data_IF_424047446133
#
_entry.id   IF_424047446133
#
_cell.length_a   1.000
_cell.length_b   1.000
_cell.length_c   1.000
_cell.angle_alpha   90.00
_cell.angle_beta   90.00
_cell.angle_gamma   90.00
#
_symmetry.space_group_name_H-M   'P 1'
#
loop_
_entity.id
_entity.type
_entity.pdbx_description
1 polymer ?
#
# COMPACT_ATOMS: atom_id res chain seq x y z
N UNK A 1 -20.06 12.17 -14.20
CA UNK A 1 -19.00 12.35 -13.36
C UNK A 1 -18.67 11.28 -11.92
N UNK A 2 -17.35 10.96 -11.93
CA UNK A 2 -16.65 9.79 -10.75
C UNK A 2 -17.60 9.49 -9.92
N UNK A 3 -18.05 10.52 -9.33
CA UNK A 3 -18.76 10.25 -8.03
C UNK A 3 -20.66 9.42 -8.06
N UNK A 4 -21.23 9.15 -9.23
CA UNK A 4 -21.84 9.22 -9.85
C UNK A 4 -22.16 7.53 -10.47
N UNK A 5 -20.76 7.37 -10.74
CA UNK A 5 -20.41 5.71 -11.10
C UNK A 5 -20.23 5.00 -9.80
N UNK A 6 -19.50 6.07 -8.84
CA UNK A 6 -19.19 5.41 -7.72
C UNK A 6 -20.74 5.23 -7.08
N UNK A 7 -21.56 5.54 -7.08
CA UNK A 7 -22.88 5.60 -6.34
C UNK A 7 -23.50 4.23 -6.72
N UNK A 8 -23.34 4.37 -7.80
CA UNK A 8 -24.41 2.99 -8.93
C UNK A 8 -23.77 2.22 -8.44
N UNK A 9 -22.41 2.36 -8.78
CA UNK A 9 -21.86 1.11 -8.48
C UNK A 9 -21.89 0.28 -7.14
N UNK A 10 -21.91 1.38 -5.81
CA UNK A 10 -22.38 0.70 -4.58
C UNK A 10 -23.82 0.71 -4.22
N UNK A 11 -24.64 0.61 -5.01
CA UNK A 11 -25.58 0.05 -5.16
C UNK A 11 -26.39 -1.16 -5.98
N UNK A 12 -25.50 -1.12 -7.26
CA UNK A 12 -26.24 -2.42 -7.79
C UNK A 12 -24.83 -3.06 -8.28
N UNK A 13 -23.27 -3.10 -7.78
CA UNK A 13 -22.46 -4.03 -8.24
C UNK A 13 -21.74 -4.97 -7.34
N UNK A 14 -21.40 -6.06 -7.87
CA UNK A 14 -20.42 -6.28 -6.70
C UNK A 14 -19.52 -5.85 -5.74
N UNK A 15 -19.57 -6.16 -4.91
CA UNK A 15 -18.48 -5.59 -3.93
C UNK A 15 -16.89 -5.39 -4.35
N UNK A 16 -16.29 -6.26 -4.81
CA UNK A 16 -15.59 -6.17 -5.42
C UNK A 16 -14.84 -5.29 -6.29
N UNK A 17 -16.12 -4.81 -7.14
CA UNK A 17 -15.81 -3.74 -8.16
C UNK A 17 -16.22 -2.45 -7.42
N UNK A 18 -16.79 -2.25 -6.54
CA UNK A 18 -17.30 -1.22 -6.09
C UNK A 18 -15.74 -1.12 -5.05
N UNK A 19 -15.38 -2.42 -4.24
CA UNK A 19 -14.02 -1.87 -3.74
C UNK A 19 -13.27 -1.53 -4.34
N UNK A 20 -12.72 -2.02 -5.83
CA UNK A 20 -11.77 -1.29 -6.78
C UNK A 20 -11.96 0.02 -7.07
N UNK A 21 -13.13 0.12 -7.34
CA UNK A 21 -13.65 1.66 -8.13
C UNK A 21 -13.35 2.72 -7.35
N UNK A 22 -13.68 2.75 -5.59
CA UNK A 22 -13.04 3.33 -4.88
C UNK A 22 -11.61 3.38 -4.07
N UNK A 23 -11.16 2.50 -4.46
CA UNK A 23 -9.57 2.53 -4.38
C UNK A 23 -9.00 3.09 -5.73
N UNK A 24 -9.32 2.90 -6.86
CA UNK A 24 -8.81 3.84 -8.32
C UNK A 24 -8.97 5.12 -8.00
N UNK A 25 -10.56 5.73 -7.23
CA UNK A 25 -10.67 7.00 -7.07
C UNK A 25 -9.88 7.45 -5.86
N UNK A 26 -9.46 6.66 -5.04
CA UNK A 26 -8.75 7.47 -4.19
C UNK A 26 -7.38 8.12 -4.49
N UNK A 27 -6.92 6.21 -4.96
CA UNK A 27 -5.90 6.58 -5.73
C UNK A 27 -5.34 7.70 -6.88
N UNK A 28 -6.38 7.76 -8.01
CA UNK A 28 -6.43 8.96 -8.94
C UNK A 28 -6.44 10.68 -8.12
N UNK A 29 -7.33 10.59 -7.03
CA UNK A 29 -6.91 12.01 -6.71
C UNK A 29 -5.95 12.16 -5.66
N UNK A 30 -5.51 11.15 -5.43
CA UNK A 30 -3.94 11.04 -4.39
C UNK A 30 -3.32 11.39 -5.84
N UNK A 31 -3.13 10.84 -6.65
CA UNK A 31 -1.81 10.68 -7.80
C UNK A 31 -2.38 12.50 -8.60
N UNK A 32 -3.20 12.85 -9.17
CA UNK A 32 -3.73 14.13 -9.22
C UNK A 32 -2.95 14.85 -8.17
N UNK A 33 -3.33 15.23 -7.34
CA UNK A 33 -2.73 16.04 -6.11
C UNK A 33 -1.07 16.06 -6.12
N UNK A 34 -0.16 14.87 -6.15
CA UNK A 34 0.48 14.68 -6.13
C UNK A 34 1.57 15.32 -7.55
N UNK A 35 0.65 15.16 -8.73
CA UNK A 35 1.03 15.44 -10.13
C UNK A 35 1.22 16.95 -10.09
N UNK A 36 -0.30 17.81 -9.80
CA UNK A 36 -0.58 19.47 -9.59
C UNK A 36 0.55 19.60 -8.87
N UNK A 37 1.14 19.14 -7.61
CA UNK A 37 2.09 19.74 -7.03
C UNK A 37 3.64 19.96 -8.08
N UNK A 38 4.00 18.54 -8.44
CA UNK A 38 4.79 18.29 -9.33
C UNK A 38 5.09 19.21 -10.19
N UNK A 39 4.09 19.43 -11.08
CA UNK A 39 4.04 20.29 -12.45
C UNK A 39 3.96 21.96 -12.40
N UNK A 40 3.83 21.95 -10.83
CA UNK A 40 3.81 23.58 -10.15
C UNK A 40 5.36 23.98 -9.96
N UNK A 41 6.16 22.63 -9.54
CA UNK A 41 7.50 22.78 -9.13
C UNK A 41 8.37 22.30 -9.86
N UNK A 42 8.60 22.04 -11.09
CA UNK A 42 9.45 20.80 -11.90
C UNK A 42 9.17 21.61 -12.86
N UNK A 43 9.93 21.47 -14.18
CA UNK A 43 9.44 21.83 -15.58
C UNK A 43 9.63 19.93 -15.84
N UNK A 44 8.84 19.83 -16.78
CA UNK A 44 8.20 18.44 -17.36
C UNK A 44 7.86 18.41 -18.47
N UNK A 45 8.45 17.47 -19.36
CA UNK A 45 8.00 17.32 -20.82
C UNK A 45 6.66 16.49 -21.00
N UNK A 46 5.35 16.78 -22.12
CA UNK A 46 4.24 16.21 -21.76
C UNK A 46 4.32 14.35 -21.94
N UNK A 47 5.21 14.11 -22.32
CA UNK A 47 5.62 12.51 -22.29
C UNK A 47 6.09 12.09 -20.93
N UNK A 48 6.57 12.77 -20.33
CA UNK A 48 6.72 12.75 -18.45
C UNK A 48 6.01 12.36 -17.99
N UNK A 49 4.87 14.04 -18.07
CA UNK A 49 3.68 13.66 -17.46
C UNK A 49 3.05 12.45 -17.84
N UNK A 50 2.35 12.00 -19.22
CA UNK A 50 1.74 11.19 -19.53
C UNK A 50 2.17 9.51 -18.72
N UNK A 51 3.95 9.27 -19.03
CA UNK A 51 4.37 8.35 -18.34
C UNK A 51 3.99 8.33 -16.71
N UNK A 52 4.08 9.67 -16.04
CA UNK A 52 3.71 9.78 -14.67
C UNK A 52 2.52 9.36 -14.68
N UNK A 53 1.21 9.57 -14.93
CA UNK A 53 -0.32 9.72 -15.16
C UNK A 53 -0.47 8.22 -14.89
N UNK A 54 -0.05 7.80 -16.45
CA UNK A 54 -0.82 6.45 -16.44
C UNK A 54 -0.23 5.36 -16.59
N UNK A 55 1.19 4.96 -16.23
CA UNK A 55 2.08 4.26 -16.75
C UNK A 55 2.91 4.12 -15.28
N UNK A 56 2.83 4.79 -14.06
CA UNK A 56 4.02 4.37 -13.11
C UNK A 56 3.13 4.53 -11.97
N UNK A 57 2.93 3.73 -11.01
CA UNK A 57 2.24 3.46 -9.88
C UNK A 57 2.54 4.98 -8.81
N UNK A 58 3.69 4.93 -8.39
CA UNK A 58 4.62 6.04 -7.61
C UNK A 58 3.71 7.14 -7.87
N UNK A 59 3.60 7.68 -6.22
CA UNK A 59 3.26 8.75 -6.16
C UNK A 59 4.17 10.30 -5.86
N UNK A 60 5.33 9.69 -6.00
CA UNK A 60 6.21 11.23 -6.30
C UNK A 60 6.38 11.75 -7.69
N UNK A 61 5.74 12.89 -8.24
CA UNK A 61 5.94 13.74 -9.06
C UNK A 61 7.08 14.29 -9.35
N UNK A 62 7.34 14.74 -8.23
CA UNK A 62 8.77 15.68 -8.33
C UNK A 62 9.95 15.25 -8.73
N UNK A 63 10.50 13.96 -8.41
CA UNK A 63 11.58 12.99 -8.53
C UNK A 63 11.38 12.25 -10.24
N UNK A 64 9.73 11.76 -10.23
CA UNK A 64 9.92 11.60 -11.53
C UNK A 64 9.69 12.28 -12.55
N UNK A 65 9.32 13.65 -12.65
CA UNK A 65 8.91 14.36 -13.90
C UNK A 65 10.57 15.52 -13.92
N UNK A 66 11.58 15.73 -12.71
CA UNK A 66 12.91 15.85 -12.60
C UNK A 66 13.64 15.29 -14.02
N UNK A 67 14.47 16.42 -14.42
CA UNK A 67 15.74 15.40 -15.26
C UNK A 67 17.14 15.02 -14.57
N UNK A 68 16.52 13.79 -13.63
CA UNK A 68 17.66 13.49 -12.87
C UNK A 68 18.88 12.62 -13.76
N UNK A 69 20.34 13.03 -13.41
CA UNK A 69 21.48 12.56 -14.09
C UNK A 69 21.80 11.47 -13.73
N UNK A 70 21.88 11.18 -12.76
CA UNK A 70 22.60 9.64 -12.04
C UNK A 70 21.48 8.94 -11.23
N UNK A 71 21.23 7.85 -11.82
CA UNK A 71 20.22 6.67 -11.29
C UNK A 71 21.20 5.67 -11.33
N UNK A 72 20.94 4.55 -9.88
CA UNK A 72 21.27 3.61 -9.79
C UNK A 72 20.82 2.39 -10.75
N UNK A 73 22.24 2.40 -12.09
CA UNK A 73 21.28 1.08 -12.96
C UNK A 73 20.84 -0.22 -12.24
N UNK A 74 19.88 -0.21 -12.31
CA UNK A 74 18.93 -1.61 -11.85
C UNK A 74 20.02 -3.17 -12.44
N UNK A 75 20.28 -4.21 -10.90
CA UNK A 75 20.91 -4.70 -10.97
C UNK A 75 20.29 -6.25 -11.57
N UNK A 76 21.12 -7.15 -11.91
CA UNK A 76 20.78 -7.89 -12.32
C UNK A 76 19.86 -8.93 -11.29
N UNK A 77 20.44 -8.88 -10.19
CA UNK A 77 20.11 -9.50 -9.00
C UNK A 77 18.57 -8.75 -8.58
N UNK A 78 18.32 -7.61 -8.75
CA UNK A 78 17.49 -6.47 -8.83
C UNK A 78 16.20 -6.95 -9.67
N UNK A 79 16.51 -7.50 -10.87
CA UNK A 79 15.46 -7.89 -11.79
C UNK A 79 14.87 -9.12 -11.84
N UNK A 80 15.81 -10.21 -11.23
CA UNK A 80 15.51 -11.43 -10.38
C UNK A 80 14.54 -11.57 -9.25
N UNK A 81 14.84 -11.00 -8.24
CA UNK A 81 14.62 -10.63 -7.39
C UNK A 81 12.82 -10.21 -7.79
N UNK A 82 12.84 -9.18 -8.59
CA UNK A 82 11.08 -8.43 -8.84
C UNK A 82 10.77 -9.82 -9.57
N UNK A 83 11.11 -10.17 -10.72
CA UNK A 83 10.22 -11.73 -11.57
C UNK A 83 10.24 -12.72 -10.54
N UNK A 84 11.13 -13.15 -9.65
CA UNK A 84 10.72 -14.05 -8.45
C UNK A 84 9.08 -13.78 -7.41
N UNK A 85 9.28 -12.34 -7.09
CA UNK A 85 8.30 -11.59 -6.40
C UNK A 85 6.63 -12.09 -7.30
N UNK A 86 6.78 -12.09 -8.33
CA UNK A 86 5.87 -11.60 -9.35
C UNK A 86 5.50 -13.54 -9.40
N UNK A 87 6.42 -14.33 -9.74
CA UNK A 87 6.22 -15.49 -9.99
C UNK A 87 5.31 -16.13 -8.56
N UNK A 88 5.85 -15.58 -7.70
CA UNK A 88 5.29 -16.03 -6.12
C UNK A 88 4.19 -15.94 -6.36
N UNK A 89 3.89 -14.67 -6.74
CA UNK A 89 2.41 -13.76 -5.84
C UNK A 89 1.46 -14.52 -7.11
N UNK A 90 1.94 -15.00 -8.31
CA UNK A 90 0.67 -15.32 -9.12
C UNK A 90 0.63 -17.17 -9.21
N UNK A 91 1.80 -17.67 -8.06
CA UNK A 91 1.86 -19.46 -7.84
C UNK A 91 0.78 -18.97 -6.52
N UNK A 92 0.96 -18.27 -5.14
CA UNK A 92 0.10 -18.15 -4.33
C UNK A 92 -1.07 -17.54 -4.63
N UNK A 93 -1.93 -16.89 -5.71
CA UNK A 93 -2.72 -16.98 -6.50
C UNK A 93 -3.54 -18.53 -6.15
N UNK A 94 -3.48 -18.88 -7.09
CA UNK A 94 -3.32 -20.07 -8.21
C UNK A 94 -3.64 -21.45 -7.04
N UNK A 95 -3.48 -21.44 -5.86
CA UNK A 95 -3.33 -21.96 -4.82
C UNK A 95 -4.52 -21.22 -4.00
N UNK A 96 -4.75 -20.07 -4.06
CA UNK A 96 -5.70 -19.52 -3.62
C UNK A 96 -7.41 -19.78 -4.63
N UNK A 97 -7.10 -20.12 -5.59
CA UNK A 97 -8.13 -20.55 -6.46
C UNK A 97 -8.06 -21.94 -6.66
N UNK A 98 -7.55 -22.71 -5.98
CA UNK A 98 -7.44 -24.36 -5.92
C UNK A 98 -8.40 -24.31 -4.95
N UNK A 99 -8.08 -23.76 -3.73
CA UNK A 99 -8.38 -24.09 -2.09
C UNK A 99 -10.00 -23.38 -1.88
N UNK A 100 -10.35 -22.79 -2.95
CA UNK A 100 -11.70 -22.13 -2.36
C UNK A 100 -13.13 -22.69 -2.33
N UNK A 101 -12.69 -24.19 -2.63
CA UNK A 101 -14.12 -24.90 -2.69
C UNK A 101 -13.88 -25.72 -1.25
N UNK A 102 -12.57 -25.98 -0.72
CA UNK A 102 -12.26 -26.74 0.28
C UNK A 102 -11.84 -25.99 1.54
N UNK A 103 -11.32 -24.79 1.37
CA UNK A 103 -10.83 -23.94 2.60
C UNK A 103 -10.85 -22.81 2.32
N UNK A 104 -12.37 -22.02 2.37
CA UNK A 104 -12.39 -20.43 1.84
C UNK A 104 -11.86 -19.53 2.76
N UNK A 105 -11.66 -19.44 3.90
CA UNK A 105 -10.51 -18.60 4.85
C UNK A 105 -9.05 -18.53 4.30
N UNK A 106 -8.55 -20.25 4.00
CA UNK A 106 -6.91 -20.23 3.57
C UNK A 106 -6.99 -19.56 2.00
N UNK A 107 -7.96 -20.08 1.39
CA UNK A 107 -8.21 -19.56 -0.09
C UNK A 107 -8.30 -18.04 -0.25
N UNK A 108 -8.96 -17.14 0.47
CA UNK A 108 -8.92 -16.09 0.79
C UNK A 108 -7.51 -15.27 0.82
N UNK A 109 -7.23 -15.98 2.00
CA UNK A 109 -6.00 -15.37 2.72
C UNK A 109 -4.70 -15.41 1.62
N UNK A 110 -4.38 -16.82 1.14
CA UNK A 110 -3.61 -17.06 -0.24
C UNK A 110 -3.53 -16.32 -1.42
N UNK A 111 -5.21 -15.95 -1.67
CA UNK A 111 -5.63 -15.16 -3.31
C UNK A 111 -4.97 -13.59 -2.59
N UNK A 112 -5.38 -12.99 -1.38
CA UNK A 112 -5.13 -11.51 -1.05
C UNK A 112 -3.24 -11.50 -0.46
N UNK A 113 -2.66 -12.06 -0.59
CA UNK A 113 -0.87 -12.15 -0.32
C UNK A 113 -0.64 -12.42 -1.63
N UNK A 114 -1.35 -13.09 -2.99
CA UNK A 114 -0.82 -13.32 -3.98
C UNK A 114 -1.18 -12.44 -4.77
N UNK A 115 -2.19 -11.35 -4.85
CA UNK A 115 -2.56 -10.27 -5.20
C UNK A 115 -1.37 -9.16 -4.65
N UNK A 116 -1.26 -8.94 -3.49
CA UNK A 116 0.11 -8.30 -3.09
C UNK A 116 1.34 -8.18 -3.45
N UNK A 117 1.55 -9.44 -3.43
CA UNK A 117 3.20 -10.09 -4.29
C UNK A 117 3.01 -9.46 -5.49
N UNK A 118 1.84 -10.26 -6.25
CA UNK A 118 2.09 -9.56 -7.77
C UNK A 118 1.95 -8.20 -8.31
N UNK A 119 1.59 -7.44 -7.36
CA UNK A 119 1.03 -6.02 -7.73
C UNK A 119 1.95 -5.28 -7.37
N UNK A 120 1.87 -5.29 -6.08
CA UNK A 120 2.97 -4.47 -5.43
C UNK A 120 4.51 -4.82 -5.17
N UNK A 121 5.37 -6.44 -4.75
CA UNK A 121 6.41 -6.37 -4.74
C UNK A 121 6.41 -6.97 -6.20
N UNK A 122 5.94 -7.18 -7.16
CA UNK A 122 6.03 -7.95 -8.27
C UNK A 122 6.29 -6.90 -9.36
N UNK A 123 4.94 -6.55 -10.34
CA UNK A 123 4.93 -5.56 -11.09
C UNK A 123 5.01 -4.42 -10.88
N UNK A 124 4.72 -3.47 -9.81
CA UNK A 124 5.03 -2.18 -9.23
C UNK A 124 7.34 -2.00 -9.09
N UNK A 125 7.42 -3.35 -8.87
CA UNK A 125 9.13 -3.20 -8.57
C UNK A 125 9.65 -3.21 -10.21
N UNK A 126 8.75 -4.13 -11.30
CA UNK A 126 9.64 -4.33 -12.58
C UNK A 126 9.04 -2.92 -13.25
N UNK A 127 7.99 -1.97 -12.71
CA UNK A 127 7.93 -0.84 -13.39
C UNK A 127 8.68 -0.04 -13.16
N UNK A 128 9.60 0.01 -11.56
CA UNK A 128 10.40 0.95 -11.25
C UNK A 128 11.62 0.63 -11.79
N UNK A 129 11.89 -0.73 -12.24
CA UNK A 129 13.14 -0.75 -12.90
C UNK A 129 13.11 -0.63 -13.82
N UNK A 130 12.11 -0.57 -14.62
CA UNK A 130 12.35 -0.01 -16.17
C UNK A 130 12.39 1.33 -16.88
N UNK A 131 11.57 2.08 -15.41
CA UNK A 131 11.60 3.49 -15.49
C UNK A 131 12.56 3.88 -14.78
N UNK A 132 14.04 3.33 -13.97
CA UNK A 132 15.28 3.95 -14.17
C UNK A 132 16.04 3.71 -14.51
N UNK A 133 15.73 2.83 -15.80
CA UNK A 133 16.67 2.14 -16.70
C UNK A 133 16.40 2.83 -18.26
N UNK A 134 15.26 3.55 -18.11
CA UNK A 134 14.75 4.79 -19.33
C UNK A 134 15.44 5.83 -18.69
N UNK A 135 16.31 6.33 -17.43
CA UNK A 135 16.86 7.60 -16.76
C UNK A 135 15.66 8.20 -16.15
N UNK A 136 14.53 7.43 -15.80
CA UNK A 136 13.48 8.46 -14.92
C UNK A 136 13.92 7.72 -12.72
N UNK A 137 13.69 8.97 -12.57
CA UNK A 137 13.86 8.19 -11.16
C UNK A 137 12.61 7.98 -10.46
N UNK A 138 12.58 6.65 -10.23
CA UNK A 138 10.73 5.73 -10.04
C UNK A 138 11.42 4.95 -9.34
N UNK A 139 11.55 5.60 -7.82
CA UNK A 139 12.27 4.72 -6.91
C UNK A 139 10.83 3.47 -6.54
N UNK A 140 11.22 2.17 -6.07
CA UNK A 140 10.14 1.01 -5.73
C UNK A 140 9.08 1.07 -4.72
N UNK A 141 7.58 0.82 -5.00
CA UNK A 141 7.14 2.09 -3.98
C UNK A 141 7.15 0.76 -2.49
N UNK A 142 7.61 -0.08 -2.32
CA UNK A 142 7.87 -1.09 -1.95
C UNK A 142 9.67 -1.22 -1.37
N UNK A 143 10.46 -0.75 -0.48
CA UNK A 143 11.59 -1.40 -0.43
C UNK A 143 11.76 -2.35 1.19
N UNK A 144 11.85 -3.66 0.52
CA UNK A 144 12.48 -4.91 1.20
C UNK A 144 11.98 -4.85 2.79
N UNK A 145 10.25 -4.89 2.85
CA UNK A 145 9.66 -4.30 4.24
C UNK A 145 10.16 -6.02 5.25
N UNK A 146 10.55 -7.08 4.74
CA UNK A 146 10.68 -8.25 5.72
C UNK A 146 12.20 -7.77 6.46
N UNK A 147 12.85 -6.78 5.93
CA UNK A 147 14.18 -6.44 6.57
C UNK A 147 13.98 -4.74 7.44
N UNK A 148 12.70 -4.68 7.75
CA UNK A 148 12.64 -3.80 8.76
C UNK A 148 13.26 -4.00 10.19
N UNK A 149 14.10 -3.34 10.45
CA UNK A 149 14.32 -2.94 12.11
C UNK A 149 13.66 -2.76 13.60
N UNK A 150 12.97 -2.13 13.21
CA UNK A 150 11.86 -1.95 13.67
C UNK A 150 10.47 -1.29 13.22
N UNK A 151 9.28 -0.93 13.89
CA UNK A 151 8.16 -0.75 13.59
C UNK A 151 8.08 1.30 12.32
N UNK A 152 8.82 1.65 13.18
CA UNK A 152 9.19 3.22 12.77
C UNK A 152 9.77 2.82 11.02
N UNK A 153 11.07 2.12 11.17
CA UNK A 153 11.58 1.82 9.52
C UNK A 153 10.62 1.08 8.69
N UNK A 154 9.25 0.00 9.03
CA UNK A 154 8.90 -0.72 8.60
C UNK A 154 7.55 0.80 8.02
N UNK A 155 6.93 1.09 8.60
CA UNK A 155 6.22 2.13 7.93
C UNK A 155 6.41 3.38 7.50
N UNK A 156 7.80 4.04 8.00
CA UNK A 156 8.42 5.28 7.73
C UNK A 156 9.59 5.50 6.22
N UNK A 157 9.84 3.71 5.64
CA UNK A 157 11.18 3.92 4.89
C UNK A 157 11.10 2.69 3.83
N UNK A 158 9.82 1.73 4.34
CA UNK A 158 10.28 0.70 3.32
C UNK A 158 8.46 0.06 3.26
N UNK A 159 7.72 0.21 3.80
CA UNK A 159 6.09 0.33 3.04
C UNK A 159 5.33 1.06 2.49
N UNK A 160 5.10 0.84 1.38
CA UNK A 160 4.24 2.13 0.65
C UNK A 160 4.52 3.23 0.81
N UNK A 161 6.04 3.43 0.00
CA UNK A 161 6.57 4.97 0.42
C UNK A 161 5.82 5.55 -0.61
N UNK A 162 4.87 5.37 -1.58
CA UNK A 162 3.73 6.91 -2.41
C UNK A 162 2.91 7.18 -1.25
N UNK A 163 2.43 6.71 -0.18
CA UNK A 163 1.60 7.04 0.36
C UNK A 163 2.23 7.75 1.89
N UNK A 164 3.34 7.20 2.13
CA UNK A 164 4.49 7.36 3.22
C UNK A 164 4.34 9.40 2.58
N UNK A 165 4.93 9.39 1.53
CA UNK A 165 5.24 10.57 0.97
C UNK A 165 4.04 11.73 1.10
N UNK A 166 2.94 11.40 0.30
CA UNK A 166 1.64 11.96 0.30
C UNK A 166 1.07 12.49 2.06
N UNK A 167 1.09 11.56 2.91
CA UNK A 167 0.74 11.51 4.21
C UNK A 167 1.82 12.63 4.89
N UNK A 168 3.00 12.69 4.67
CA UNK A 168 3.93 13.38 5.46
C UNK A 168 4.06 14.53 5.10
N UNK A 169 4.01 15.23 3.64
CA UNK A 169 3.51 15.99 2.80
C UNK A 169 2.16 16.85 3.60
N UNK A 170 1.00 16.34 3.28
CA UNK A 170 -0.36 16.69 3.53
C UNK A 170 -0.89 16.62 4.93
N UNK A 171 -0.34 15.74 5.28
CA UNK A 171 -1.23 15.17 6.78
C UNK A 171 0.10 15.80 8.31
N UNK A 172 1.36 15.13 8.10
CA UNK A 172 2.49 15.29 8.77
C UNK A 172 2.69 16.71 9.09
N UNK A 173 3.00 17.15 7.82
CA UNK A 173 4.12 18.71 7.80
C UNK A 173 2.90 19.59 8.93
N UNK A 174 1.75 20.25 7.86
CA UNK A 174 0.89 20.37 8.51
C UNK A 174 0.29 20.87 9.74
N UNK A 175 0.53 19.44 10.75
CA UNK A 175 -0.10 18.99 12.18
C UNK A 175 0.71 19.31 12.74
N UNK A 176 2.19 18.82 12.52
CA UNK A 176 3.44 19.32 13.67
C UNK A 176 3.25 20.09 14.43
N UNK A 177 3.21 21.41 13.55
CA UNK A 177 3.46 22.40 14.46
C UNK A 177 2.21 23.37 15.60
N UNK A 178 0.83 21.94 14.65
CA UNK A 178 0.09 22.24 16.31
C UNK A 178 -0.45 21.40 16.85
N UNK A 179 0.05 20.11 17.01
CA UNK A 179 -0.29 18.58 17.56
C UNK A 179 1.24 18.22 18.23
N UNK A 180 2.70 18.76 17.56
CA UNK A 180 4.14 18.17 17.99
C UNK A 180 3.81 17.17 17.05
N UNK A 181 5.14 16.46 17.43
CA UNK A 181 5.36 14.88 16.96
C UNK A 181 4.84 14.03 16.97
N UNK A 182 3.71 13.61 18.16
CA UNK A 182 3.38 12.54 18.39
C UNK A 182 2.26 12.52 18.36
N UNK A 183 1.03 13.31 18.23
CA UNK A 183 -0.25 14.13 17.64
C UNK A 183 -0.30 14.24 16.13
N UNK A 184 0.71 14.53 15.51
CA UNK A 184 1.24 14.46 13.97
C UNK A 184 1.00 12.75 13.66
N UNK A 185 1.96 12.38 13.83
CA UNK A 185 1.83 10.90 13.48
C UNK A 185 0.79 10.18 14.20
N UNK A 186 0.10 10.49 14.89
CA UNK A 186 -1.23 9.30 15.26
C UNK A 186 -2.10 10.07 14.39
N UNK A 187 -2.26 11.34 13.56
CA UNK A 187 -3.40 11.79 13.13
C UNK A 187 -2.88 11.07 11.36
N UNK A 188 -1.53 10.88 10.99
CA UNK A 188 -1.30 10.09 9.94
C UNK A 188 -1.89 8.55 9.73
N UNK A 189 -1.78 7.49 11.20
CA UNK A 189 -1.93 6.62 11.36
C UNK A 189 -3.99 6.34 11.31
N UNK A 190 -4.12 7.40 11.80
CA UNK A 190 -5.57 7.86 11.80
C UNK A 190 -6.59 7.82 10.42
N UNK A 191 -6.24 8.86 9.73
CA UNK A 191 -6.33 8.86 8.61
C UNK A 191 -6.41 7.74 7.74
N UNK A 192 -5.07 7.16 7.80
CA UNK A 192 -4.86 6.09 7.13
C UNK A 192 -5.77 4.59 7.12
N UNK A 193 -6.69 4.96 8.89
CA UNK A 193 -7.23 3.77 8.96
C UNK A 193 -8.70 4.20 8.87
N UNK A 194 -9.16 4.96 8.59
CA UNK A 194 -10.63 5.93 7.71
C UNK A 194 -10.60 5.48 6.36
N UNK A 195 -9.08 5.90 5.93
CA UNK A 195 -9.25 5.67 4.46
C UNK A 195 -9.50 4.24 4.04
N UNK A 196 -8.93 3.31 4.15
CA UNK A 196 -8.80 1.73 4.85
C UNK A 196 -10.10 1.14 5.26
N UNK A 197 -10.58 1.52 6.44
CA UNK A 197 -12.25 1.35 6.30
C UNK A 197 -13.31 1.74 4.90
N UNK A 198 -13.12 3.18 4.47
CA UNK A 198 -13.74 3.24 3.35
C UNK A 198 -13.68 2.66 2.44
N UNK A 199 -12.05 1.77 2.02
CA UNK A 199 -11.98 1.14 0.87
C UNK A 199 -12.07 -0.52 0.90
N UNK A 200 -12.26 -0.94 2.57
CA UNK A 200 -11.94 -2.41 2.88
C UNK A 200 -13.33 -2.55 3.01
N UNK A 201 -13.78 -2.04 4.02
CA UNK A 201 -15.02 -2.24 5.29
C UNK A 201 -16.28 -2.15 4.35
N UNK A 202 -16.45 -0.94 4.08
CA UNK A 202 -17.90 -0.49 3.58
C UNK A 202 -18.43 -0.75 2.08
N UNK A 203 -17.50 -1.45 1.24
CA UNK A 203 -17.91 -2.22 0.23
C UNK A 203 -18.11 -3.19 1.06
N UNK A 204 -17.32 -4.20 1.68
CA UNK A 204 -17.51 -5.25 2.31
C UNK A 204 -18.37 -5.78 3.18
N UNK A 205 -19.55 -4.48 3.52
CA UNK A 205 -20.34 -4.01 4.29
C UNK A 205 -20.51 -4.87 5.83
N UNK A 206 -19.05 -4.64 6.14
CA UNK A 206 -18.23 -5.22 7.39
C UNK A 206 -18.41 -4.22 8.45
N UNK A 207 -19.40 -3.24 8.49
CA UNK A 207 -19.18 -2.48 10.21
C UNK A 207 -17.95 -1.19 9.63
N UNK A 208 -17.83 -0.08 10.97
CA UNK A 208 -16.70 0.66 10.67
C UNK A 208 -15.54 0.65 11.88
N UNK A 209 -14.39 0.91 11.70
CA UNK A 209 -13.74 0.78 13.01
C UNK A 209 -12.73 0.15 12.96
N UNK A 210 -12.65 -1.55 11.86
CA UNK A 210 -11.68 -2.42 12.42
C UNK A 210 -10.17 -2.17 12.01
N UNK A 211 -10.06 -1.40 10.40
CA UNK A 211 -9.18 -1.39 10.16
C UNK A 211 -8.65 -0.13 10.70
N UNK A 212 -9.45 1.12 11.43
CA UNK A 212 -8.60 2.33 11.71
C UNK A 212 -8.41 1.81 13.07
N UNK A 213 -9.03 0.80 13.98
CA UNK A 213 -8.30 0.53 15.03
C UNK A 213 -7.12 -0.65 14.83
N UNK A 214 -7.10 -1.43 13.93
CA UNK A 214 -5.24 -1.43 13.82
C UNK A 214 -4.09 -0.58 13.12
N UNK A 215 -4.67 0.72 12.37
CA UNK A 215 -3.87 1.68 12.19
C UNK A 215 -3.25 2.40 13.42
N UNK A 216 -4.67 2.73 14.46
CA UNK A 216 -4.22 2.73 15.65
C UNK A 216 -3.12 2.68 16.27
N UNK A 217 -3.65 1.07 16.39
CA UNK A 217 -2.55 0.29 17.28
C UNK A 217 -1.30 0.55 16.45
N UNK A 218 -0.65 0.53 14.93
CA UNK A 218 0.28 0.89 14.91
C UNK A 218 1.02 1.76 15.04
N UNK A 219 0.28 3.01 14.98
CA UNK A 219 0.32 4.47 15.29
C UNK A 219 0.67 4.53 16.63
N UNK A 220 0.48 3.86 17.60
CA UNK A 220 0.87 3.74 19.36
C UNK A 220 2.10 2.90 19.65
N UNK A 221 2.15 1.90 18.63
CA UNK A 221 3.14 1.08 18.43
C UNK A 221 4.50 1.61 18.25
N UNK A 222 4.25 3.06 17.01
CA UNK A 222 5.81 3.52 16.75
C UNK A 222 5.92 4.63 17.76
N UNK A 223 4.88 5.30 18.54
CA UNK A 223 4.74 6.39 19.48
C UNK A 223 5.42 5.33 20.63
N UNK A 224 5.48 4.05 21.26
CA UNK A 224 5.62 3.59 22.27
C UNK A 224 7.46 3.35 22.11
N UNK A 225 7.84 2.78 20.98
CA UNK A 225 9.33 2.54 20.01
C UNK A 225 9.66 3.80 20.33
N UNK A 226 9.07 5.21 20.52
CA UNK A 226 10.12 6.34 20.39
C UNK A 226 9.88 6.69 22.03
N UNK A 227 9.32 6.00 22.84
CA UNK A 227 8.91 6.13 24.58
C UNK A 227 10.51 5.27 24.91
N UNK A 228 10.51 6.39 26.56
CA UNK A 228 11.61 5.67 27.25
C UNK A 228 11.56 3.89 27.85
N UNK A 229 10.26 3.66 27.74
CA UNK A 229 10.12 2.47 28.09
C UNK A 229 10.84 1.53 26.77
N UNK A 230 10.08 2.37 25.63
CA UNK A 230 10.48 1.26 24.45
C UNK A 230 11.85 1.31 24.02
N UNK A 231 12.64 2.27 24.38
CA UNK A 231 13.95 2.16 24.19
C UNK A 231 14.58 1.96 25.35
N UNK A 232 14.52 1.35 26.38
CA UNK A 232 14.58 0.87 27.54
C UNK A 232 14.73 -0.77 27.04
N UNK A 233 13.76 -1.10 26.25
CA UNK A 233 13.16 -2.50 25.91
C UNK A 233 14.00 -2.90 24.51
N UNK A 234 14.62 -1.82 23.90
CA UNK A 234 15.50 -2.07 22.60
C UNK A 234 14.70 -2.46 21.69
N UNK A 235 13.09 -1.43 21.52
CA UNK A 235 12.47 -1.90 20.18
C UNK A 235 12.77 -1.11 18.96
N UNK A 236 13.64 -0.58 19.25
CA UNK A 236 13.99 0.08 17.64
C UNK A 236 15.19 -0.17 17.38
N UNK A 237 15.49 -1.60 17.41
CA UNK A 237 16.89 -2.09 16.82
C UNK A 237 16.89 -3.87 17.25
N UNK A 238 17.52 -4.19 15.99
CA UNK A 238 17.88 -5.71 16.50
C UNK A 238 16.63 -6.81 16.44
N UNK A 239 16.88 -7.88 16.89
CA UNK A 239 16.22 -8.60 17.03
C UNK A 239 14.74 -8.67 17.70
N UNK A 240 14.93 -7.71 19.28
CA UNK A 240 14.10 -7.41 19.53
C UNK A 240 13.22 -6.08 18.47
N UNK A 241 13.60 -5.69 17.80
CA UNK A 241 12.80 -4.48 17.17
C UNK A 241 11.94 -5.06 16.04
N UNK A 242 12.75 -6.15 15.98
CA UNK A 242 12.11 -7.06 14.38
C UNK A 242 10.97 -7.35 15.21
N UNK A 243 11.24 -8.54 16.45
CA UNK A 243 10.39 -9.12 16.96
C UNK A 243 9.12 -8.19 17.45
N UNK A 244 8.84 -7.11 17.93
CA UNK A 244 8.16 -6.24 18.07
C UNK A 244 7.48 -5.89 16.94
N UNK A 245 8.57 -5.63 16.19
CA UNK A 245 7.44 -5.00 14.63
C UNK A 245 6.81 -5.98 14.02
N UNK A 246 7.19 -7.52 14.06
CA UNK A 246 6.35 -8.53 13.46
C UNK A 246 5.04 -8.44 14.29
N UNK A 247 5.36 -8.43 15.84
CA UNK A 247 3.94 -8.92 16.85
C UNK A 247 3.11 -7.74 16.12
N UNK A 248 3.46 -6.51 16.22
CA UNK A 248 2.63 -5.43 15.90
C UNK A 248 1.88 -5.16 14.70
N UNK A 249 2.56 -5.82 13.87
CA UNK A 249 2.22 -5.17 12.59
C UNK A 249 0.85 -6.66 12.12
N UNK A 250 1.89 -7.86 12.44
CA UNK A 250 1.15 -8.91 12.14
C UNK A 250 0.15 -9.70 12.68
N UNK A 251 0.18 -9.09 14.15
CA UNK A 251 -0.99 -9.75 15.43
C UNK A 251 -1.99 -9.17 15.01
N UNK A 252 -2.48 -7.98 14.77
CA UNK A 252 -3.67 -7.48 14.49
C UNK A 252 -4.12 -7.55 12.82
N UNK A 253 -3.46 -8.28 11.91
CA UNK A 253 -3.63 -8.39 10.75
C UNK A 253 -5.15 -8.66 10.84
N UNK A 254 -5.97 -9.44 11.29
CA UNK A 254 -7.27 -10.08 10.67
C UNK A 254 -8.18 -8.79 11.63
N UNK A 255 -7.65 -7.59 12.13
CA UNK A 255 -8.37 -6.26 11.97
C UNK A 255 -9.15 -5.58 10.70
N UNK A 256 -7.56 -5.67 10.11
CA UNK A 256 -7.14 -4.90 8.63
C UNK A 256 -8.18 -5.40 7.66
N UNK A 257 -7.87 -7.05 7.58
CA UNK A 257 -8.62 -7.39 6.74
C UNK A 257 -9.72 -8.81 7.85
N UNK A 258 -10.91 -8.15 7.76
CA UNK A 258 -11.75 -8.56 9.07
C UNK A 258 -12.59 -9.86 8.17
N UNK A 259 -12.91 -10.59 8.38
CA UNK A 259 -13.79 -12.55 7.97
C UNK A 259 -14.69 -11.45 6.87
N UNK A 260 -15.58 -10.27 7.36
CA UNK A 260 -16.85 -9.82 6.17
C UNK A 260 -15.73 -9.52 4.66
N UNK A 261 -14.62 -8.86 4.69
CA UNK A 261 -14.44 -8.16 3.89
C UNK A 261 -13.66 -9.59 3.03
N UNK A 262 -13.22 -10.42 3.39
CA UNK A 262 -12.65 -11.95 2.89
C UNK A 262 -14.12 -12.59 1.83
N UNK A 263 -14.58 -12.73 2.74
CA UNK A 263 -15.95 -13.75 2.12
C UNK A 263 -17.10 -12.55 1.45
N UNK A 264 -16.79 -11.59 1.53
CA UNK A 264 -17.61 -10.67 0.30
C UNK A 264 -17.10 -10.39 -0.42
N UNK A 265 -16.12 -9.71 -0.26
CA UNK A 265 -15.23 -9.27 -1.61
C UNK A 265 -14.05 -9.83 -2.19
N UNK A 266 -13.12 -10.20 -1.14
CA UNK A 266 -12.08 -11.25 -1.47
C UNK A 266 -12.02 -12.89 -2.71
N UNK A 267 -13.39 -13.48 -1.91
CA UNK A 267 -13.62 -14.87 -2.35
C UNK A 267 -14.37 -14.60 -3.70
N UNK A 268 -15.79 -13.70 -3.75
CA UNK A 268 -15.90 -13.27 -4.99
C UNK A 268 -15.53 -13.02 -6.04
N UNK A 269 -14.47 -12.03 -6.28
CA UNK A 269 -13.55 -11.81 -7.18
C UNK A 269 -12.69 -12.72 -6.94
N UNK A 270 -11.95 -13.99 -6.48
CA UNK A 270 -11.10 -15.27 -6.89
C UNK A 270 -12.25 -16.11 -7.59
N UNK A 271 -13.14 -16.20 -7.76
CA UNK A 271 -14.34 -16.80 -8.25
C UNK A 271 -14.06 -16.57 -9.57
N UNK A 272 -14.73 -15.14 -9.87
CA UNK A 272 -14.53 -14.38 -11.29
C UNK A 272 -12.66 -15.04 -11.99
N UNK A 273 -11.92 -14.89 -10.88
CA UNK A 273 -10.73 -14.54 -12.07
C UNK A 273 -10.41 -16.20 -12.30
N UNK A 274 -10.94 -17.46 -11.46
CA UNK A 274 -11.04 -18.49 -11.77
C UNK A 274 -12.04 -18.90 -12.97
N UNK A 275 -12.77 -18.31 -12.99
CA UNK A 275 -13.97 -18.62 -14.23
C UNK A 275 -13.79 -18.15 -15.34
N UNK A 276 -12.69 -17.29 -15.20
CA UNK A 276 -12.34 -16.63 -16.77
C UNK A 276 -10.90 -16.80 -17.12
N UNK A 277 -10.10 -17.85 -16.55
CA UNK A 277 -9.04 -18.25 -16.70
C UNK A 277 -8.89 -20.37 -17.00
N UNK A 278 -10.31 -20.61 -17.16
CA UNK A 278 -10.44 -22.16 -17.43
C UNK A 278 -11.15 -21.72 -18.86
#
# INVERSE_FOLDING_TARGET
SLPVVVVWLASVGPAWVFMWTLACSVYFGLKWLSFSDGIATTRSTVGRSFGYLLLWAGMDAKSFLASSAALSRPSLVEWCLAVSKLVLGLGLLVVGLLLIDVHHLVAGWFGMIGLLFMLHFGLFHLLSILWRRAGVDAAPIMDAPILASSLSDFWGRRWNLAFRDLSHTYIFRPLVGRLGIAGATMAVFLVSGIVHDLVISIPAAGGLGLPTLYFVIQGSGVLFERSRLGKRLGTRKGVRGRIFCAVVTLGPICLLFHSPFIDRVIIPMLRVIGSAGG
#
